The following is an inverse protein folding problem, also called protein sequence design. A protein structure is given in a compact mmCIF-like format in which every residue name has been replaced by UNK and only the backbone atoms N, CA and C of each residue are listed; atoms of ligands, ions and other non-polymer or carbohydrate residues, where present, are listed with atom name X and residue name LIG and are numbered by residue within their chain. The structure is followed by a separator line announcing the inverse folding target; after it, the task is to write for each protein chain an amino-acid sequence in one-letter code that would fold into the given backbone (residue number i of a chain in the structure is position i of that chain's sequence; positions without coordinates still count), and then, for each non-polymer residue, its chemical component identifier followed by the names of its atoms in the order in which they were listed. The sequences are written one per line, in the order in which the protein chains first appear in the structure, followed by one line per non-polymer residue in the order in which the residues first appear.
data_IF_198183531243
#
_entry.id   IF_198183531243
#
_cell.length_a   1.000
_cell.length_b   1.000
_cell.length_c   1.000
_cell.angle_alpha   90.00
_cell.angle_beta   90.00
_cell.angle_gamma   90.00
#
_symmetry.space_group_name_H-M   'P 1'
#
loop_
_entity.id
_entity.type
_entity.pdbx_description
1 polymer ?
#
# COMPACT_ATOMS: atom_id res chain seq x y z
N UNK A 1 -1.03 -3.47 -11.84
CA UNK A 1 -1.50 -1.92 -11.41
C UNK A 1 -1.44 -0.46 -12.11
N UNK A 2 0.28 -0.88 -12.94
CA UNK A 2 0.72 0.14 -13.83
C UNK A 2 0.05 0.27 -14.65
N UNK A 3 -0.41 -1.20 -15.61
CA UNK A 3 -1.39 -0.68 -16.41
C UNK A 3 -3.06 -0.19 -16.53
N UNK A 4 -3.31 -0.40 -14.91
CA UNK A 4 -4.43 0.30 -14.49
C UNK A 4 -4.61 2.25 -14.37
N UNK A 5 -3.28 2.60 -13.83
CA UNK A 5 -3.13 3.67 -13.80
C UNK A 5 -2.43 4.59 -14.88
N UNK A 6 -1.70 3.88 -15.66
CA UNK A 6 -1.90 4.27 -17.46
C UNK A 6 -3.37 4.63 -18.41
N UNK A 7 -4.37 4.06 -17.65
CA UNK A 7 -5.67 4.05 -18.50
C UNK A 7 -6.24 4.88 -17.82
N UNK A 8 -6.14 5.34 -16.50
CA UNK A 8 -6.82 5.72 -15.25
C UNK A 8 -6.16 7.67 -16.22
N UNK A 9 -4.76 7.63 -16.06
CA UNK A 9 -4.13 8.84 -16.27
C UNK A 9 -4.69 9.56 -17.62
N UNK A 10 -4.93 8.22 -18.99
CA UNK A 10 -4.91 8.89 -20.30
C UNK A 10 -6.56 9.04 -20.27
N UNK A 11 -7.72 8.75 -19.73
CA UNK A 11 -8.69 9.37 -19.80
C UNK A 11 -9.24 10.46 -18.92
N UNK A 12 -8.69 10.53 -17.91
CA UNK A 12 -9.19 11.62 -16.65
C UNK A 12 -8.06 12.77 -17.12
N UNK A 13 -9.25 13.81 -16.91
CA UNK A 13 -8.99 15.47 -17.09
C UNK A 13 -8.11 16.55 -16.61
N UNK A 14 -8.69 16.00 -14.68
CA UNK A 14 -8.14 16.78 -13.94
C UNK A 14 -7.63 16.37 -12.87
N UNK A 15 -7.52 14.93 -13.09
CA UNK A 15 -6.53 14.17 -11.55
C UNK A 15 -5.31 13.15 -12.38
N UNK A 16 -4.10 13.14 -12.19
CA UNK A 16 -3.23 11.79 -12.36
C UNK A 16 -2.57 11.36 -10.89
N UNK A 17 -2.57 9.77 -11.49
CA UNK A 17 -2.47 9.04 -10.43
C UNK A 17 -0.60 8.64 -10.19
N UNK A 18 -0.13 8.90 -9.57
CA UNK A 18 1.71 8.58 -9.31
C UNK A 18 1.79 7.02 -8.99
N UNK A 19 2.77 6.18 -9.21
CA UNK A 19 2.56 5.22 -8.30
C UNK A 19 4.27 4.71 -7.76
N UNK A 20 4.61 4.73 -6.40
CA UNK A 20 5.37 4.43 -6.13
C UNK A 20 5.74 3.00 -5.52
N UNK A 21 6.77 1.69 -6.03
CA UNK A 21 6.52 0.43 -5.41
C UNK A 21 8.16 0.19 -4.94
N UNK A 22 7.98 -0.62 -3.59
CA UNK A 22 8.95 -1.51 -3.21
C UNK A 22 8.87 -2.63 -2.78
N UNK A 23 9.91 -3.41 -3.02
CA UNK A 23 9.75 -4.62 -2.90
C UNK A 23 10.10 -5.17 -1.42
N UNK A 24 9.23 -5.68 -0.50
CA UNK A 24 9.45 -6.01 0.83
C UNK A 24 10.34 -7.46 0.72
N UNK A 25 10.52 -8.32 -0.17
CA UNK A 25 10.52 -9.41 -0.06
C UNK A 25 9.98 -10.36 0.78
N UNK A 26 8.68 -9.80 1.06
CA UNK A 26 8.06 -10.57 1.96
C UNK A 26 8.32 -10.74 3.74
N UNK A 27 8.88 -9.91 3.80
CA UNK A 27 9.09 -9.67 5.50
C UNK A 27 8.41 -8.11 5.79
N UNK A 28 7.58 -8.79 6.66
CA UNK A 28 6.33 -7.73 7.49
C UNK A 28 7.29 -6.69 8.14
N UNK A 29 8.37 -6.46 7.98
CA UNK A 29 9.50 -4.96 8.92
C UNK A 29 9.90 -4.26 7.59
N UNK A 30 10.01 -5.18 6.73
CA UNK A 30 10.81 -4.35 5.83
C UNK A 30 8.93 -3.28 4.86
N UNK A 31 8.16 -4.13 5.07
CA UNK A 31 6.83 -3.71 4.63
C UNK A 31 6.41 -2.34 5.66
N UNK A 32 6.21 -2.55 6.98
CA UNK A 32 6.46 -1.33 7.58
C UNK A 32 7.18 -0.01 7.24
N UNK A 33 8.67 -0.59 7.19
CA UNK A 33 9.77 0.26 6.85
C UNK A 33 9.52 1.15 5.56
N UNK A 34 8.67 0.53 4.59
CA UNK A 34 8.53 1.33 2.96
C UNK A 34 7.16 2.38 3.53
N UNK A 35 6.45 1.68 4.45
CA UNK A 35 5.11 2.63 4.62
C UNK A 35 5.71 3.99 5.07
N UNK A 36 6.22 4.11 5.90
CA UNK A 36 6.98 4.79 6.64
C UNK A 36 7.31 5.73 5.53
N UNK A 37 8.59 5.64 4.77
CA UNK A 37 8.93 5.95 3.97
C UNK A 37 8.38 6.29 3.05
N UNK A 38 6.98 5.48 2.65
CA UNK A 38 6.00 6.14 1.77
C UNK A 38 5.77 7.74 2.35
N UNK A 39 4.90 7.03 3.36
CA UNK A 39 4.32 9.10 4.01
C UNK A 39 5.12 9.89 4.48
N UNK A 40 6.70 9.88 4.42
CA UNK A 40 7.40 10.52 5.13
C UNK A 40 8.14 11.32 3.88
N UNK A 41 8.51 10.62 3.09
CA UNK A 41 9.36 11.19 2.20
C UNK A 41 8.35 11.22 1.00
N UNK A 42 7.69 10.86 0.51
CA UNK A 42 6.79 10.63 -0.74
C UNK A 42 5.18 11.04 -0.48
N UNK A 43 5.02 11.46 0.24
CA UNK A 43 3.87 11.98 1.15
C UNK A 43 3.00 11.64 0.10
N UNK A 44 2.38 10.12 0.07
CA UNK A 44 1.63 9.13 -0.49
C UNK A 44 -0.08 9.39 0.28
N UNK A 45 -1.15 9.42 -0.74
CA UNK A 45 -2.16 9.76 -0.19
C UNK A 45 -3.07 8.26 0.29
N UNK A 46 -2.90 7.17 -0.41
CA UNK A 46 -3.00 6.08 0.30
C UNK A 46 -1.90 5.16 -0.22
N UNK A 47 -1.89 4.02 0.30
CA UNK A 47 -1.32 2.23 0.15
C UNK A 47 -1.95 1.50 -0.32
N UNK A 48 -1.70 0.83 -1.04
CA UNK A 48 -1.89 -0.67 -1.60
C UNK A 48 -1.01 -1.79 -1.49
N UNK A 49 -1.36 -2.56 -1.48
CA UNK A 49 -1.31 -4.00 -1.59
C UNK A 49 -1.11 -5.42 -0.52
N UNK A 50 0.35 -5.33 -0.09
CA UNK A 50 0.94 -6.74 0.18
C UNK A 50 0.35 -7.86 -0.14
N UNK A 51 0.89 -9.11 -0.30
CA UNK A 51 0.20 -10.45 -0.06
C UNK A 51 0.07 -11.23 0.96
N UNK A 52 0.56 -10.67 2.19
CA UNK A 52 0.36 -11.52 3.34
C UNK A 52 0.07 -10.88 4.52
N UNK A 53 -0.80 -11.41 5.24
CA UNK A 53 -1.84 -10.86 5.74
C UNK A 53 -0.45 -10.14 7.52
N UNK A 54 0.46 -10.90 7.35
CA UNK A 54 1.24 -10.16 8.68
C UNK A 54 1.62 -8.90 8.28
N UNK A 55 1.39 -8.67 6.83
CA UNK A 55 2.39 -7.39 6.40
C UNK A 55 1.39 -6.61 6.36
N UNK A 56 0.14 -6.93 5.94
CA UNK A 56 -1.06 -6.12 6.01
C UNK A 56 -1.68 -5.11 7.48
N UNK A 57 -1.16 -6.20 7.91
CA UNK A 57 -1.75 -5.83 9.60
C UNK A 57 -0.63 -4.79 10.22
N UNK A 58 0.40 -4.85 9.79
CA UNK A 58 1.88 -3.75 10.22
C UNK A 58 1.66 -2.28 9.52
N UNK A 59 1.39 -2.97 8.53
CA UNK A 59 1.25 -1.63 7.45
C UNK A 59 -0.04 -0.77 7.78
N UNK A 60 -1.19 -1.41 8.22
CA UNK A 60 -2.70 -0.87 8.29
C UNK A 60 -2.20 0.13 9.77
N UNK A 61 -1.51 -0.44 10.43
CA UNK A 61 -1.42 0.14 11.79
C UNK A 61 -0.47 1.20 12.03
N UNK A 62 0.22 1.94 10.53
CA UNK A 62 0.93 2.70 10.33
C UNK A 62 0.14 3.55 9.76
N UNK A 63 -0.75 3.58 8.57
CA UNK A 63 -1.58 3.84 7.74
C UNK A 63 -2.67 5.05 8.50
N UNK A 64 -3.03 4.04 9.73
CA UNK A 64 -3.86 4.10 10.75
C UNK A 64 -3.24 5.78 11.76
N UNK A 65 -2.09 5.48 12.01
CA UNK A 65 -1.51 6.66 12.88
C UNK A 65 -1.51 7.85 11.95
N UNK A 66 -1.20 7.59 10.36
CA UNK A 66 -0.41 8.80 9.43
C UNK A 66 -1.59 9.20 9.17
N UNK A 67 -3.17 8.90 9.59
CA UNK A 67 -4.44 8.86 8.40
C UNK A 67 -4.36 8.85 6.91
N UNK A 68 -3.44 7.73 6.31
CA UNK A 68 -3.06 7.33 5.28
C UNK A 68 -4.40 5.89 4.52
N UNK A 69 -5.40 5.94 4.28
CA UNK A 69 -5.92 4.65 4.24
C UNK A 69 -5.08 3.72 3.38
N UNK A 70 -5.15 2.57 4.01
CA UNK A 70 -4.53 1.05 3.23
C UNK A 70 -5.29 0.02 2.97
N UNK A 71 -5.39 -0.08 1.54
CA UNK A 71 -6.43 -0.99 0.94
C UNK A 71 -4.94 -2.32 0.87
N UNK A 72 -5.54 -3.78 1.50
CA UNK A 72 -4.54 -4.99 1.06
C UNK A 72 -5.32 -5.93 0.22
N UNK A 73 -4.19 -6.87 -0.43
CA UNK A 73 -4.40 -7.58 -1.53
C UNK A 73 -4.68 -9.35 -0.81
N UNK A 74 -4.22 -9.30 0.79
CA UNK A 74 -3.93 -10.40 1.27
C UNK A 74 -5.00 -11.15 1.76
N UNK A 75 -4.86 -12.44 1.84
CA UNK A 75 -5.68 -13.32 2.08
C UNK A 75 -6.13 -13.28 3.60
N UNK A 76 -7.18 -13.08 4.02
CA UNK A 76 -7.86 -12.98 5.35
C UNK A 76 -6.76 -14.14 5.92
N UNK A 77 -6.14 -14.35 7.14
CA UNK A 77 -5.49 -14.90 8.56
C UNK A 77 -7.08 -15.88 8.77
N UNK A 78 -7.41 -16.86 8.15
CA UNK A 78 -8.03 -18.44 9.10
C UNK A 78 -7.86 -18.94 9.71
N UNK A 79 -8.72 -18.22 10.82
CA UNK A 79 -8.87 -18.81 12.32
C UNK A 79 -10.09 -19.48 12.05
N UNK A 80 -8.77 -21.38 12.54
CA UNK A 80 -9.83 -22.23 12.23
C UNK A 80 -9.84 -22.63 14.06
N UNK A 81 -11.33 -22.03 14.68
CA UNK A 81 -11.81 -22.16 15.87
C UNK A 81 -12.64 -23.53 15.81
#
# INVERSE_FOLDING_TARGET
MEIAVLNFNNGSKDHNISLYFEDHRKNPLHAAQAAQNFIKEKGVEAMLGMERWEEAALVADIGNQAQVPVLSFAAPALTHH
#
